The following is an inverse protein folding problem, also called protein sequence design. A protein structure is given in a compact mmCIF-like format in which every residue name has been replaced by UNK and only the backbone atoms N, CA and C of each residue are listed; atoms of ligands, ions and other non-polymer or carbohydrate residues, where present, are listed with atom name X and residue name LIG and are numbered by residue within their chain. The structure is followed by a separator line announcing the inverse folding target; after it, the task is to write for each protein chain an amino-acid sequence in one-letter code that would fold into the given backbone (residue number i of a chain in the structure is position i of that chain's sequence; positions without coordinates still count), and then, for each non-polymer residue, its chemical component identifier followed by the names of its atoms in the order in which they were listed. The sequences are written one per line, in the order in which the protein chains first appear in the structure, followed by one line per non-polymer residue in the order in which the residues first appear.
data_IF_137477985097
#
_entry.id   IF_137477985097
#
_cell.length_a   1.000
_cell.length_b   1.000
_cell.length_c   1.000
_cell.angle_alpha   90.00
_cell.angle_beta   90.00
_cell.angle_gamma   90.00
#
_symmetry.space_group_name_H-M   'P 1'
#
loop_
_entity.id
_entity.type
_entity.pdbx_description
1 polymer ?
#
# COMPACT_ATOMS: atom_id res chain seq x y z
N UNK A 1 -3.46 22.21 39.34
CA UNK A 1 -2.61 22.74 38.10
C UNK A 1 -1.99 21.28 37.30
N UNK A 2 -1.48 20.63 38.55
CA UNK A 2 -0.26 19.40 38.07
C UNK A 2 -0.94 18.12 37.39
N UNK A 3 -2.45 17.95 38.12
CA UNK A 3 -3.32 16.85 37.23
C UNK A 3 -3.76 17.24 35.68
N UNK A 4 -3.98 18.59 35.47
CA UNK A 4 -4.45 18.73 34.16
C UNK A 4 -3.42 19.09 33.16
N UNK A 5 -1.81 18.77 33.94
CA UNK A 5 -0.80 18.70 33.04
C UNK A 5 -0.21 17.23 32.23
N UNK A 6 -0.86 16.40 33.53
CA UNK A 6 -0.40 14.84 33.64
C UNK A 6 -1.69 14.41 32.63
N UNK A 7 -2.84 14.81 33.10
CA UNK A 7 -4.15 14.42 32.20
C UNK A 7 -3.71 15.12 30.74
N UNK A 8 -3.14 15.79 30.10
CA UNK A 8 -3.15 16.81 28.71
C UNK A 8 -1.47 15.20 28.00
N UNK A 9 -0.84 14.93 29.14
CA UNK A 9 0.13 14.09 28.42
C UNK A 9 0.42 12.33 28.67
N UNK A 10 -1.41 11.90 28.74
CA UNK A 10 -1.88 10.28 29.18
C UNK A 10 -2.69 10.27 27.19
N UNK A 11 -2.61 9.73 26.67
CA UNK A 11 -2.85 9.31 25.68
C UNK A 11 -3.83 7.62 25.73
N UNK A 12 -5.04 7.83 26.03
CA UNK A 12 -5.68 6.53 26.43
C UNK A 12 -6.18 6.20 24.79
N UNK A 13 -6.22 4.94 24.74
CA UNK A 13 -6.81 4.32 23.74
C UNK A 13 -7.69 3.32 23.75
N UNK A 14 -8.98 3.47 23.95
CA UNK A 14 -9.89 2.15 23.66
C UNK A 14 -9.93 1.15 22.51
N UNK A 15 -10.33 0.25 23.20
CA UNK A 15 -10.37 -0.90 22.42
C UNK A 15 -11.83 -1.41 22.11
N UNK A 16 -12.54 -1.76 21.34
CA UNK A 16 -13.93 -2.52 21.38
C UNK A 16 -13.88 -3.24 20.18
N UNK A 17 -14.69 -4.50 20.43
CA UNK A 17 -15.32 -5.32 19.94
C UNK A 17 -16.44 -5.03 19.31
N UNK A 18 -16.49 -4.86 17.63
CA UNK A 18 -17.90 -4.63 16.89
C UNK A 18 -18.54 -5.79 16.65
N UNK A 19 -19.54 -5.51 16.30
CA UNK A 19 -20.67 -7.17 16.61
C UNK A 19 -21.44 -6.68 15.00
N UNK A 20 -20.71 -6.73 13.80
CA UNK A 20 -21.57 -6.41 12.59
C UNK A 20 -22.60 -7.06 12.12
N UNK A 21 -23.74 -7.01 11.50
CA UNK A 21 -24.66 -7.70 11.03
C UNK A 21 -23.80 -8.24 9.67
N UNK A 22 -24.94 -9.57 9.86
CA UNK A 22 -24.67 -10.58 8.49
C UNK A 22 -24.24 -9.61 6.85
N UNK A 23 -25.21 -8.36 6.88
CA UNK A 23 -25.31 -7.62 5.33
C UNK A 23 -23.89 -6.96 5.61
N UNK A 24 -23.47 -6.60 6.61
CA UNK A 24 -21.90 -5.33 6.81
C UNK A 24 -20.61 -6.85 7.09
N UNK A 25 -20.99 -8.20 7.73
CA UNK A 25 -20.29 -8.78 7.08
C UNK A 25 -19.70 -9.12 5.66
N UNK A 26 -20.99 -9.01 4.95
CA UNK A 26 -20.74 -9.69 3.74
C UNK A 26 -19.94 -8.45 2.70
N UNK A 27 -20.26 -6.94 3.16
CA UNK A 27 -19.49 -5.93 3.08
C UNK A 27 -18.40 -6.23 2.93
N UNK A 28 -17.92 -6.63 4.19
CA UNK A 28 -16.46 -6.31 4.45
C UNK A 28 -15.72 -7.35 3.59
N UNK A 29 -16.19 -8.86 4.07
CA UNK A 29 -15.75 -9.83 3.41
C UNK A 29 -15.33 -9.00 1.51
N UNK A 30 -16.08 -8.43 0.81
CA UNK A 30 -16.26 -8.26 -0.66
C UNK A 30 -14.91 -7.07 -0.51
N UNK A 31 -15.34 -6.06 0.43
CA UNK A 31 -14.01 -5.26 0.38
C UNK A 31 -12.49 -5.66 0.22
N UNK A 32 -12.48 -6.74 1.99
CA UNK A 32 -11.14 -7.27 2.46
C UNK A 32 -10.62 -7.58 1.17
N UNK A 33 -11.60 -8.66 0.09
CA UNK A 33 -11.25 -9.25 -0.94
C UNK A 33 -10.50 -8.23 -2.15
N UNK A 34 -11.72 -7.25 -2.55
CA UNK A 34 -11.05 -6.58 -3.51
C UNK A 34 -9.55 -5.34 -3.06
N UNK A 35 -9.49 -5.06 -1.74
CA UNK A 35 -8.22 -4.49 -1.06
C UNK A 35 -7.35 -5.47 -1.27
N UNK A 36 -7.18 -6.89 -1.27
CA UNK A 36 -6.10 -7.78 -0.94
C UNK A 36 -5.79 -7.77 -2.51
N UNK A 37 -6.66 -7.87 -3.87
CA UNK A 37 -6.34 -7.46 -4.44
C UNK A 37 -5.41 -6.47 -5.22
N UNK A 38 -5.66 -5.33 -4.50
CA UNK A 38 -5.25 -4.20 -5.00
C UNK A 38 -4.07 -3.44 -4.37
N UNK A 39 -3.74 -4.67 -3.31
CA UNK A 39 -2.75 -5.02 -2.44
C UNK A 39 -1.53 -5.42 -3.33
N UNK A 40 -1.48 -6.79 -3.76
CA UNK A 40 -1.57 -7.86 -4.84
C UNK A 40 -1.17 -6.31 -5.86
N UNK A 41 -1.47 -6.06 -6.73
CA UNK A 41 -1.18 -5.18 -7.84
C UNK A 41 -0.30 -4.45 -7.56
N UNK A 42 -0.24 -3.53 -6.71
CA UNK A 42 0.41 -2.04 -6.40
C UNK A 42 1.81 -2.99 -5.80
N UNK A 43 1.82 -3.90 -5.16
CA UNK A 43 3.14 -4.32 -4.89
C UNK A 43 4.09 -5.21 -5.81
N UNK A 44 3.06 -5.54 -7.20
CA UNK A 44 3.37 -5.92 -8.45
C UNK A 44 4.02 -4.76 -8.82
N UNK A 45 3.66 -3.76 -9.24
CA UNK A 45 4.14 -2.42 -9.80
C UNK A 45 5.10 -2.30 -9.32
N UNK A 46 5.45 -2.03 -7.78
CA UNK A 46 6.68 -1.32 -6.97
C UNK A 46 7.80 -2.53 -7.49
N UNK A 47 7.39 -4.15 -7.39
CA UNK A 47 8.51 -5.01 -7.53
C UNK A 47 9.15 -4.80 -9.14
N UNK A 48 7.87 -4.68 -10.44
CA UNK A 48 8.39 -4.77 -11.71
C UNK A 48 9.42 -3.33 -11.88
N UNK A 49 8.97 -1.95 -11.01
CA UNK A 49 9.72 -1.30 -11.43
C UNK A 49 11.24 -1.33 -10.81
N UNK A 50 11.47 -2.24 -9.52
CA UNK A 50 12.75 -2.09 -8.81
C UNK A 50 13.46 -2.90 -9.60
N UNK A 51 12.76 -4.51 -10.35
CA UNK A 51 13.08 -5.21 -11.19
C UNK A 51 13.89 -4.53 -12.60
N UNK A 52 13.30 -3.76 -13.04
CA UNK A 52 13.75 -2.75 -14.20
C UNK A 52 14.86 -2.11 -13.74
N UNK A 53 15.20 -1.44 -12.84
CA UNK A 53 16.03 -0.81 -12.44
C UNK A 53 17.15 -1.14 -12.07
N UNK A 54 16.95 -2.52 -11.58
CA UNK A 54 17.80 -3.04 -10.87
C UNK A 54 18.67 -4.44 -12.09
N UNK A 55 17.87 -4.42 -13.04
CA UNK A 55 18.46 -5.41 -14.08
C UNK A 55 19.49 -4.89 -14.96
N UNK A 56 20.58 -4.87 -14.16
CA UNK A 56 22.15 -5.56 -14.65
C UNK A 56 22.09 -5.81 -15.86
N UNK A 57 23.03 -4.79 -16.65
CA UNK A 57 22.95 -5.58 -18.03
C UNK A 57 24.00 -6.75 -17.40
N UNK A 58 23.46 -8.15 -18.12
CA UNK A 58 24.03 -9.46 -17.87
C UNK A 58 25.12 -9.42 -18.88
N UNK A 59 26.49 -9.77 -18.23
CA UNK A 59 27.80 -9.87 -19.09
C UNK A 59 27.27 -10.41 -20.81
N UNK A 60 26.50 -11.12 -20.21
CA UNK A 60 26.04 -11.87 -22.07
C UNK A 60 24.78 -10.78 -22.93
N UNK A 61 24.60 -10.03 -22.05
CA UNK A 61 23.48 -8.92 -22.71
C UNK A 61 24.32 -8.33 -23.85
N UNK A 62 23.90 -8.34 -25.13
CA UNK A 62 24.76 -7.21 -26.71
C UNK A 62 23.61 -5.94 -26.13
N UNK A 63 22.22 -6.43 -25.40
CA UNK A 63 21.66 -4.62 -25.51
C UNK A 63 22.09 -3.89 -24.58
N UNK A 64 22.49 -2.92 -24.60
CA UNK A 64 22.77 -1.97 -23.45
C UNK A 64 21.65 -1.09 -23.19
N UNK A 65 20.81 -0.63 -23.67
CA UNK A 65 19.55 -0.07 -23.76
C UNK A 65 18.26 -0.89 -23.56
N UNK A 66 17.12 -0.17 -22.45
CA UNK A 66 16.29 -0.67 -21.72
C UNK A 66 15.32 -1.17 -22.84
N UNK A 67 14.74 -2.63 -23.53
CA UNK A 67 13.54 -2.56 -23.82
C UNK A 67 12.32 -1.72 -23.48
N UNK A 68 11.95 -0.85 -24.38
CA UNK A 68 10.82 0.10 -24.06
C UNK A 68 10.83 0.70 -22.58
N UNK A 69 10.09 1.43 -22.06
CA UNK A 69 9.77 2.63 -21.36
C UNK A 69 10.08 2.01 -19.99
N UNK A 70 11.30 2.32 -19.01
CA UNK A 70 10.69 2.05 -17.55
C UNK A 70 9.66 1.85 -16.94
N UNK A 71 9.11 1.32 -16.21
CA UNK A 71 8.00 1.44 -15.61
C UNK A 71 7.88 2.75 -14.59
N UNK A 72 6.73 3.40 -14.55
CA UNK A 72 6.73 4.56 -13.11
C UNK A 72 7.14 4.28 -12.20
N UNK A 73 8.04 4.86 -11.47
CA UNK A 73 8.40 4.58 -10.21
C UNK A 73 7.15 4.70 -9.24
N UNK A 74 6.63 3.19 -8.57
CA UNK A 74 5.18 2.86 -8.06
C UNK A 74 5.72 3.64 -6.23
N UNK A 75 5.75 4.95 -6.43
CA UNK A 75 5.24 5.55 -5.18
C UNK A 75 4.03 6.01 -4.66
N UNK A 76 3.95 5.97 -3.35
CA UNK A 76 2.70 6.03 -2.49
C UNK A 76 1.42 7.26 -3.43
N UNK A 77 2.35 8.54 -3.59
CA UNK A 77 1.65 9.44 -4.35
C UNK A 77 1.39 9.27 -5.55
N UNK A 78 1.97 8.24 -6.56
CA UNK A 78 1.51 7.58 -7.87
C UNK A 78 0.49 6.94 -7.86
N UNK A 79 0.57 5.86 -6.68
CA UNK A 79 -0.23 5.05 -6.71
C UNK A 79 -1.24 5.44 -6.28
N UNK A 80 -1.53 6.36 -5.50
CA UNK A 80 -2.66 7.15 -5.21
C UNK A 80 -3.71 7.78 -6.19
N UNK A 81 -2.96 8.20 -7.22
CA UNK A 81 -3.44 9.46 -8.42
C UNK A 81 -4.13 8.23 -9.41
N UNK A 82 -3.06 6.51 -8.97
CA UNK A 82 -3.71 5.94 -10.18
C UNK A 82 -5.12 5.48 -9.76
N UNK A 83 -5.50 5.43 -8.72
CA UNK A 83 -7.10 5.07 -7.89
C UNK A 83 -7.96 5.38 -8.66
N UNK A 84 -7.86 6.56 -9.46
CA UNK A 84 -8.82 7.09 -10.29
C UNK A 84 -9.30 6.49 -11.62
N UNK A 85 -8.16 6.20 -11.81
CA UNK A 85 -8.05 4.85 -13.00
C UNK A 85 -8.73 4.09 -12.75
N UNK A 86 -7.88 3.14 -11.68
CA UNK A 86 -8.79 1.86 -11.12
C UNK A 86 -9.95 2.01 -10.69
N UNK A 87 -10.63 2.46 -10.40
CA UNK A 87 -11.86 2.73 -9.98
C UNK A 87 -13.16 3.08 -11.85
N UNK A 88 -12.71 3.56 -12.52
CA UNK A 88 -12.92 3.48 -13.72
C UNK A 88 -12.92 2.26 -14.75
N UNK A 89 -11.69 1.93 -14.64
CA UNK A 89 -11.45 0.17 -15.31
C UNK A 89 -12.44 -0.49 -14.57
N UNK A 90 -12.41 -0.94 -13.11
CA UNK A 90 -12.86 -1.89 -12.24
C UNK A 90 -14.29 -1.12 -11.44
N UNK A 91 -15.47 -1.00 -11.78
CA UNK A 91 -16.37 0.06 -10.94
C UNK A 91 -16.50 -0.63 -9.32
N UNK A 92 -16.10 -2.04 -9.28
CA UNK A 92 -16.26 -2.59 -8.07
C UNK A 92 -15.71 -2.04 -6.65
N UNK A 93 -14.31 -1.18 -7.47
CA UNK A 93 -13.56 -0.62 -6.75
C UNK A 93 -14.26 0.60 -6.16
N UNK A 94 -15.32 1.51 -6.68
CA UNK A 94 -15.71 2.30 -6.75
C UNK A 94 -16.80 2.51 -5.16
N UNK A 95 -16.97 1.38 -4.48
CA UNK A 95 -17.90 0.89 -4.38
C UNK A 95 -17.39 0.93 -2.55
N UNK A 96 -15.60 1.26 -2.42
CA UNK A 96 -15.36 1.30 -1.40
C UNK A 96 -14.70 2.58 -1.03
N UNK A 97 -14.88 3.22 0.25
CA UNK A 97 -14.31 4.65 0.52
C UNK A 97 -12.87 4.65 0.06
N UNK A 98 -12.85 6.00 -0.61
CA UNK A 98 -11.30 6.81 -0.73
C UNK A 98 -10.30 6.25 0.28
N UNK A 99 -10.60 6.78 1.30
CA UNK A 99 -9.68 6.61 2.55
C UNK A 99 -9.21 5.03 2.87
N UNK A 100 -10.23 4.59 2.70
CA UNK A 100 -9.93 2.80 2.97
C UNK A 100 -8.70 2.11 2.06
N UNK A 101 -8.89 2.90 0.51
CA UNK A 101 -8.40 2.77 -0.17
C UNK A 101 -6.47 3.09 0.16
N UNK A 102 -6.84 4.50 0.14
CA UNK A 102 -5.46 5.22 0.63
C UNK A 102 -4.81 4.72 1.73
N UNK A 103 -5.14 4.28 2.66
CA UNK A 103 -4.71 3.33 4.08
C UNK A 103 -4.36 2.09 3.13
N UNK A 104 -4.99 1.09 2.72
CA UNK A 104 -4.23 0.26 2.72
C UNK A 104 -3.06 0.76 1.53
N UNK A 105 -2.80 1.73 0.77
CA UNK A 105 -1.65 1.88 -0.28
C UNK A 105 -0.66 2.76 0.95
N UNK A 106 -1.13 3.37 2.06
CA UNK A 106 0.05 3.60 2.84
C UNK A 106 0.65 2.22 3.74
N UNK A 107 -0.16 1.59 4.31
CA UNK A 107 0.70 0.52 4.80
C UNK A 107 1.87 -0.46 3.77
N UNK A 108 1.23 -0.33 2.40
CA UNK A 108 1.96 -0.86 1.54
C UNK A 108 3.37 -0.24 1.47
N UNK A 109 3.10 1.09 1.70
CA UNK A 109 4.38 1.95 1.51
C UNK A 109 5.61 1.70 2.59
N UNK A 110 4.71 2.04 3.67
CA UNK A 110 5.29 1.36 4.33
C UNK A 110 6.48 0.26 5.27
N UNK A 111 5.22 -0.78 4.46
CA UNK A 111 5.68 -2.21 4.57
C UNK A 111 6.98 -2.10 3.93
N UNK A 112 6.74 -1.53 2.38
CA UNK A 112 8.10 -1.37 1.39
C UNK A 112 9.30 -0.93 1.40
N UNK A 113 9.36 0.29 2.41
CA UNK A 113 10.08 1.11 3.39
C UNK A 113 10.82 0.21 4.13
N UNK A 114 10.24 -0.52 5.31
CA UNK A 114 11.14 -1.03 5.65
C UNK A 114 11.52 -2.15 5.40
N UNK A 115 10.77 -3.15 4.26
CA UNK A 115 11.85 -3.88 3.27
C UNK A 115 13.26 -3.59 3.12
N UNK A 116 13.27 -2.26 2.67
CA UNK A 116 14.08 -1.40 1.47
C UNK A 116 15.21 -0.95 2.58
N UNK A 117 14.74 -0.77 3.32
CA UNK A 117 16.10 0.03 4.99
C UNK A 117 16.12 -1.03 5.78
N UNK A 118 17.04 -1.94 6.12
CA UNK A 118 17.14 -2.99 7.18
C UNK A 118 17.19 -1.93 8.70
N UNK A 119 16.73 -2.94 9.91
CA UNK A 119 16.85 -2.09 10.98
C UNK A 119 18.24 -1.65 11.65
N UNK A 120 18.71 -0.94 12.71
CA UNK A 120 19.54 -0.81 13.16
C UNK A 120 20.06 -1.88 13.59
N UNK A 121 19.55 -3.24 13.47
CA UNK A 121 19.95 -4.32 14.00
C UNK A 121 20.75 -5.83 12.93
N UNK A 122 19.94 -4.91 11.26
CA UNK A 122 20.04 -5.46 9.98
C UNK A 122 19.21 -6.55 9.64
N UNK A 123 18.11 -6.42 10.52
CA UNK A 123 17.05 -7.85 10.06
C UNK A 123 16.03 -6.79 9.28
N UNK A 124 15.48 -7.28 8.32
CA UNK A 124 14.50 -7.26 7.49
C UNK A 124 13.65 -7.71 7.74
#
# INVERSE_FOLDING_TARGET
MALSAIISLMIITFQYRLKPTSEQVAIMETWSELLRRHWNFALGQRLDWLNHTRCQIDCCSIISEPIGDPPERGDYYSQQSDLKETKKLFPEYASIYSEVQQMNLQRLDLAWKRWLVPDKTGKR
#
